data_IF_655465041981
#
_entry.id   IF_655465041981
#
_cell.length_a   1.000
_cell.length_b   1.000
_cell.length_c   1.000
_cell.angle_alpha   90.00
_cell.angle_beta   90.00
_cell.angle_gamma   90.00
#
_symmetry.space_group_name_H-M   'P 1'
#
loop_
_entity.id
_entity.type
_entity.pdbx_description
1 polymer ?
#
# COMPACT_ATOMS: atom_id res chain seq x y z
N UNK A 1 -10.63 11.38 -12.86
CA UNK A 1 -10.94 10.30 -13.09
C UNK A 1 -10.84 9.03 -11.91
N UNK A 2 -12.03 8.72 -11.25
CA UNK A 2 -11.51 7.76 -9.84
C UNK A 2 -11.13 6.43 -10.34
N UNK A 3 -10.13 5.50 -9.35
CA UNK A 3 -10.01 3.92 -9.90
C UNK A 3 -11.07 3.12 -10.26
N UNK A 4 -12.21 3.30 -9.52
CA UNK A 4 -13.46 2.64 -9.60
C UNK A 4 -14.08 3.27 -11.23
N UNK A 5 -14.01 4.47 -11.33
CA UNK A 5 -14.41 4.36 -13.00
C UNK A 5 -13.55 4.16 -14.22
N UNK A 6 -12.49 3.56 -13.73
CA UNK A 6 -11.54 2.82 -14.45
C UNK A 6 -11.39 1.82 -14.78
N UNK A 7 -11.91 1.14 -13.56
CA UNK A 7 -12.16 -0.10 -13.26
C UNK A 7 -13.32 -0.74 -14.47
N UNK A 8 -14.31 -0.02 -14.15
CA UNK A 8 -15.82 0.13 -14.97
C UNK A 8 -15.49 0.13 -16.48
N UNK A 9 -14.61 0.91 -16.71
CA UNK A 9 -14.44 1.09 -17.99
C UNK A 9 -13.11 0.12 -18.75
N UNK A 10 -12.58 -0.72 -17.80
CA UNK A 10 -11.92 -1.83 -18.47
C UNK A 10 -12.93 -3.54 -18.31
N UNK A 11 -13.34 -2.91 -17.54
CA UNK A 11 -14.77 -4.22 -17.84
C UNK A 11 -15.66 -4.10 -18.84
N UNK A 12 -16.10 -3.33 -19.03
CA UNK A 12 -17.18 -2.86 -20.17
C UNK A 12 -16.10 -2.47 -21.47
N UNK A 13 -15.14 -2.63 -21.52
CA UNK A 13 -14.31 -2.96 -22.64
C UNK A 13 -14.09 -4.34 -22.94
N UNK A 14 -13.62 -4.84 -21.90
CA UNK A 14 -13.17 -6.39 -22.23
C UNK A 14 -14.42 -7.23 -22.52
N UNK A 15 -15.55 -6.92 -22.07
CA UNK A 15 -16.95 -7.57 -22.86
C UNK A 15 -17.36 -7.28 -23.91
N UNK A 16 -16.98 -5.82 -24.61
CA UNK A 16 -16.87 -5.66 -26.09
C UNK A 16 -15.69 -5.68 -26.98
N UNK A 17 -14.46 -6.65 -26.45
CA UNK A 17 -13.55 -6.51 -26.87
C UNK A 17 -13.67 -6.59 -28.43
N UNK A 18 -13.82 -7.41 -28.71
CA UNK A 18 -14.65 -8.38 -30.35
C UNK A 18 -15.16 -7.10 -31.00
N UNK A 19 -15.28 -5.78 -30.88
CA UNK A 19 -15.90 -5.21 -31.88
C UNK A 19 -14.96 -3.47 -31.04
N UNK A 20 -14.11 -3.74 -30.54
CA UNK A 20 -13.25 -2.95 -30.43
C UNK A 20 -12.03 -2.81 -31.53
N UNK A 21 -11.91 -1.81 -31.97
CA UNK A 21 -11.01 -1.21 -32.85
C UNK A 21 -9.42 -1.59 -32.19
N UNK A 22 -8.10 -2.32 -32.93
CA UNK A 22 -6.94 -2.40 -32.15
C UNK A 22 -5.98 -1.30 -31.61
N UNK A 23 -6.74 -0.08 -32.24
CA UNK A 23 -6.16 1.05 -31.69
C UNK A 23 -6.94 1.48 -30.34
N UNK A 24 -8.18 0.90 -30.48
CA UNK A 24 -8.56 2.01 -29.17
C UNK A 24 -7.90 1.04 -27.80
N UNK A 25 -8.08 -0.59 -28.11
CA UNK A 25 -7.46 -1.38 -27.18
C UNK A 25 -5.84 -0.99 -26.92
N UNK A 26 -5.13 -0.72 -27.63
CA UNK A 26 -3.91 -0.33 -27.39
C UNK A 26 -3.80 0.80 -26.26
N UNK A 27 -4.41 1.84 -26.97
CA UNK A 27 -4.75 3.06 -25.92
C UNK A 27 -5.61 3.24 -24.59
N UNK A 28 -6.05 2.09 -24.31
CA UNK A 28 -6.96 1.77 -22.97
C UNK A 28 -5.67 0.92 -22.61
N UNK A 29 -5.09 -0.29 -22.90
CA UNK A 29 -3.96 -0.72 -22.03
C UNK A 29 -2.90 0.05 -21.26
N UNK A 30 -2.27 1.12 -22.55
CA UNK A 30 -1.25 2.41 -22.14
C UNK A 30 -1.81 2.71 -21.01
N UNK A 31 -3.18 3.82 -21.01
CA UNK A 31 -3.94 4.31 -19.44
C UNK A 31 -3.58 2.91 -18.29
N UNK A 32 -4.10 1.65 -18.48
CA UNK A 32 -4.16 0.90 -17.40
C UNK A 32 -2.88 0.83 -17.24
N UNK A 33 -1.84 0.56 -17.67
CA UNK A 33 -0.52 0.46 -17.31
C UNK A 33 0.30 1.45 -16.72
N UNK A 34 -0.44 2.47 -16.82
CA UNK A 34 0.34 4.38 -16.02
C UNK A 34 -0.75 4.26 -14.69
N UNK A 35 -1.84 3.90 -14.70
CA UNK A 35 -2.78 3.95 -13.76
C UNK A 35 -2.15 3.17 -13.10
N UNK A 36 -1.64 1.66 -12.76
CA UNK A 36 -1.38 0.93 -12.07
C UNK A 36 -0.08 0.77 -11.52
N UNK A 37 0.73 1.47 -12.32
CA UNK A 37 2.19 1.87 -11.69
C UNK A 37 2.10 3.22 -10.85
N UNK A 38 0.78 3.92 -11.01
CA UNK A 38 0.94 5.15 -10.41
C UNK A 38 0.20 4.64 -8.94
N UNK A 39 -0.86 3.74 -9.00
CA UNK A 39 -1.46 3.20 -8.14
C UNK A 39 -0.81 2.18 -7.24
N UNK A 40 0.36 1.71 -7.41
CA UNK A 40 1.31 1.11 -6.55
C UNK A 40 2.21 1.52 -5.40
N UNK A 41 1.77 3.59 -5.19
CA UNK A 41 2.43 3.99 -4.08
C UNK A 41 1.26 3.82 -3.12
N UNK A 42 1.28 3.58 -2.22
CA UNK A 42 0.62 3.95 -0.68
C UNK A 42 -0.91 3.98 -0.31
N UNK A 43 -0.92 4.58 0.77
CA UNK A 43 -2.06 4.87 1.67
C UNK A 43 -2.46 6.07 1.14
N UNK A 44 -2.99 7.30 0.74
CA UNK A 44 -3.87 8.45 0.14
C UNK A 44 -3.84 8.99 1.50
N UNK A 45 -2.72 9.95 1.84
CA UNK A 45 -2.03 10.57 3.06
C UNK A 45 -2.76 12.30 2.92
N UNK A 46 -3.71 12.76 3.25
CA UNK A 46 -4.10 14.11 3.04
C UNK A 46 -2.33 15.13 2.88
N UNK A 47 -1.89 15.57 1.85
CA UNK A 47 -0.60 16.37 1.55
C UNK A 47 0.10 16.60 3.04
N UNK A 48 -0.77 17.37 3.95
CA UNK A 48 0.02 17.62 5.03
C UNK A 48 1.00 17.11 5.66
N UNK A 49 0.24 16.17 6.35
CA UNK A 49 0.12 14.90 6.86
C UNK A 49 1.71 14.10 6.14
N UNK A 50 1.63 14.02 4.71
CA UNK A 50 2.69 13.43 3.90
C UNK A 50 4.53 14.47 4.19
N UNK A 51 4.04 15.56 4.22
CA UNK A 51 5.14 16.51 4.71
C UNK A 51 5.86 16.48 6.02
N UNK A 52 4.79 15.93 6.82
CA UNK A 52 5.41 15.91 8.31
C UNK A 52 5.63 14.72 8.23
N UNK A 53 5.65 13.37 8.24
CA UNK A 53 5.82 12.11 8.05
C UNK A 53 7.39 12.41 7.02
N UNK A 54 7.59 13.07 6.06
CA UNK A 54 8.41 12.62 5.35
C UNK A 54 9.56 13.51 5.89
N UNK A 55 9.61 14.34 6.86
CA UNK A 55 10.13 15.48 7.77
C UNK A 55 10.66 14.46 8.96
N UNK A 56 9.68 13.41 9.80
CA UNK A 56 9.96 12.80 10.77
C UNK A 56 11.01 11.53 10.50
N UNK A 57 10.30 11.05 9.08
CA UNK A 57 11.07 9.49 8.48
C UNK A 57 12.75 10.05 8.34
N UNK A 58 12.95 11.37 7.90
CA UNK A 58 14.13 11.68 7.54
C UNK A 58 15.15 11.73 9.10
N UNK A 59 14.25 12.48 10.38
CA UNK A 59 15.06 13.04 11.20
C UNK A 59 15.25 11.93 12.10
N UNK A 60 14.72 10.26 11.45
CA UNK A 60 14.90 9.33 12.35
C UNK A 60 15.74 8.36 11.69
N UNK A 61 16.09 8.28 10.37
CA UNK A 61 16.61 7.87 9.46
C UNK A 61 16.34 6.65 9.03
N UNK A 62 15.09 6.47 8.78
CA UNK A 62 13.95 5.46 8.33
C UNK A 62 13.34 5.67 6.98
N UNK A 63 12.75 4.71 6.33
CA UNK A 63 12.02 4.97 5.39
C UNK A 63 10.42 5.39 5.81
N UNK A 64 10.06 6.08 5.19
CA UNK A 64 8.32 6.74 5.50
C UNK A 64 7.67 5.64 5.26
N UNK A 65 7.53 4.47 4.20
CA UNK A 65 6.87 3.29 4.82
C UNK A 65 7.02 2.09 6.04
N UNK A 66 8.48 2.79 6.47
CA UNK A 66 8.48 2.13 7.69
C UNK A 66 8.34 2.95 9.10
N UNK A 67 8.47 4.18 8.79
CA UNK A 67 8.01 5.01 9.84
C UNK A 67 6.30 4.27 10.17
N UNK A 68 5.69 4.43 9.03
CA UNK A 68 3.73 4.17 9.07
C UNK A 68 3.39 2.81 9.74
N UNK A 69 4.67 1.78 9.02
CA UNK A 69 4.71 0.52 9.48
C UNK A 69 4.40 0.32 10.67
N UNK A 70 5.55 0.82 11.74
CA UNK A 70 5.71 0.94 12.84
C UNK A 70 4.49 1.90 13.84
N UNK A 71 4.29 2.97 13.05
CA UNK A 71 3.07 3.41 13.90
C UNK A 71 1.63 2.93 13.80
N UNK A 72 1.46 2.65 12.14
CA UNK A 72 0.33 1.88 12.29
C UNK A 72 0.32 0.09 13.11
N UNK A 73 1.22 -0.71 13.55
CA UNK A 73 1.94 -1.57 13.91
C UNK A 73 1.50 -1.49 15.35
N UNK A 74 2.23 -0.13 15.86
CA UNK A 74 1.78 0.26 17.94
C UNK A 74 0.75 0.75 17.91
N UNK A 75 -0.56 1.28 17.11
CA UNK A 75 -1.40 1.49 17.34
C UNK A 75 -2.76 0.70 17.11
N UNK A 76 -2.55 -0.55 16.42
CA UNK A 76 -3.09 -2.05 16.55
C UNK A 76 -2.61 -3.04 17.90
N UNK A 77 -1.69 -2.36 17.93
CA UNK A 77 -1.55 -3.38 19.58
C UNK A 77 -2.06 -2.33 20.50
N UNK A 78 -1.86 -0.90 20.56
CA UNK A 78 -2.92 -0.37 21.63
C UNK A 78 -3.84 -0.36 21.98
N UNK A 79 -4.56 -0.54 20.59
CA UNK A 79 -6.06 -1.10 20.68
C UNK A 79 -6.36 -2.26 20.65
N UNK A 80 -5.60 -3.42 21.02
CA UNK A 80 -6.06 -4.33 21.36
C UNK A 80 -6.31 -5.41 19.68
N UNK A 81 -6.72 -4.94 18.47
CA UNK A 81 -6.48 -5.49 17.49
C UNK A 81 -4.96 -6.43 16.87
N UNK A 82 -4.35 -5.91 17.02
CA UNK A 82 -2.97 -6.92 17.62
C UNK A 82 -2.92 -7.62 18.50
N UNK A 83 -1.91 -9.17 18.88
CA UNK A 83 -1.77 -9.27 19.99
C UNK A 83 -0.40 -9.09 20.01
N UNK A 84 0.46 -7.91 21.33
CA UNK A 84 1.19 -7.71 21.88
C UNK A 84 2.75 -9.24 21.80
N UNK A 85 3.22 -9.26 20.20
CA UNK A 85 4.23 -10.17 20.13
C UNK A 85 5.40 -9.50 21.21
N UNK A 86 4.88 -10.02 21.74
CA UNK A 86 6.68 -9.49 23.03
C UNK A 86 7.63 -10.54 22.75
N UNK A 87 8.45 -10.65 22.24
CA UNK A 87 9.81 -11.16 21.73
C UNK A 87 10.45 -11.19 22.96
N UNK A 88 10.54 -12.35 23.39
CA UNK A 88 10.60 -12.66 24.96
C UNK A 88 12.50 -13.27 24.89
N UNK A 89 12.94 -12.17 24.70
CA UNK A 89 14.18 -12.08 25.07
C UNK A 89 14.95 -13.13 26.40
N UNK A 90 14.62 -14.12 26.58
CA UNK A 90 14.31 -14.91 27.87
C UNK A 90 14.41 -16.48 27.60
N UNK A 91 14.71 -16.91 26.84
CA UNK A 91 15.40 -18.42 26.61
C UNK A 91 16.56 -18.58 25.93
N UNK A 92 17.26 -18.48 27.02
CA UNK A 92 18.55 -19.23 27.46
C UNK A 92 18.21 -20.46 28.06
N UNK A 93 18.52 -21.52 27.52
CA UNK A 93 18.24 -23.01 28.01
C UNK A 93 19.01 -23.63 29.23
N UNK A 94 18.66 -23.73 30.01
CA UNK A 94 19.93 -24.91 30.83
C UNK A 94 18.95 -26.44 30.74
N UNK A 95 19.11 -27.41 30.46
CA UNK A 95 18.33 -28.61 30.31
C UNK A 95 19.34 -29.33 32.02
N UNK A 96 18.31 -30.44 32.49
CA UNK A 96 19.16 -30.89 33.59
C UNK A 96 17.83 -31.97 34.05
N UNK A 97 17.96 -32.93 33.58
CA UNK A 97 17.29 -34.04 34.01
C UNK A 97 17.31 -35.60 33.27
#
# INVERSE_FOLDING_TARGET
MSRQSFVEELEGAADRNAEMSPSNLKVLLRRAALMLRNAADGVDLEPKIEEILDGLAAEMDVSKAELIRTIVTEWLIANAYLPVFTIDEGCTTDGNG
#
